data_IF_914713188606
#
_entry.id   IF_914713188606
#
_cell.length_a   1.000
_cell.length_b   1.000
_cell.length_c   1.000
_cell.angle_alpha   90.00
_cell.angle_beta   90.00
_cell.angle_gamma   90.00
#
_symmetry.space_group_name_H-M   'P 1'
#
loop_
_entity.id
_entity.type
_entity.pdbx_description
1 polymer ?
#
# COMPACT_ATOMS: atom_id res chain seq x y z
N UNK A 1 -5.50 5.59 16.73
CA UNK A 1 -4.29 5.10 16.46
C UNK A 1 -4.06 6.39 15.42
N UNK A 2 -2.58 6.11 15.93
CA UNK A 2 -1.73 7.13 14.87
C UNK A 2 -1.46 6.41 13.56
N UNK A 3 -1.61 6.83 12.31
CA UNK A 3 -1.06 6.49 11.34
C UNK A 3 -0.62 7.44 10.36
N UNK A 4 0.31 6.67 9.38
CA UNK A 4 1.55 7.73 8.70
C UNK A 4 1.37 6.57 7.10
N UNK A 5 1.43 7.57 6.25
CA UNK A 5 2.20 7.63 4.64
C UNK A 5 3.03 8.13 4.69
N UNK A 6 3.76 7.40 4.29
CA UNK A 6 5.46 7.72 3.21
C UNK A 6 5.44 8.16 1.75
N UNK A 7 5.67 9.35 1.93
CA UNK A 7 5.74 9.23 0.34
C UNK A 7 7.31 10.21 -0.10
N UNK A 8 7.76 9.24 -0.96
CA UNK A 8 9.77 9.64 -1.68
C UNK A 8 9.55 9.50 -3.12
N UNK A 9 10.46 9.91 -3.77
CA UNK A 9 10.67 9.69 -5.40
C UNK A 9 11.74 8.14 -5.01
N UNK A 10 11.69 7.08 -5.64
CA UNK A 10 12.64 6.05 -5.84
C UNK A 10 13.48 6.27 -6.51
N UNK A 11 14.44 6.29 -6.23
CA UNK A 11 15.90 6.37 -7.42
C UNK A 11 16.59 5.00 -8.06
N UNK A 12 17.24 4.92 -8.46
CA UNK A 12 18.08 4.10 -9.15
C UNK A 12 18.92 3.27 -8.00
N UNK A 13 18.89 3.77 -7.26
CA UNK A 13 19.97 3.07 -6.31
C UNK A 13 19.26 2.33 -5.06
N UNK A 14 18.80 0.58 -4.63
CA UNK A 14 18.20 0.64 -3.73
C UNK A 14 19.08 0.63 -2.37
N UNK A 15 20.35 0.52 -2.41
CA UNK A 15 21.16 1.40 -1.17
C UNK A 15 19.96 2.63 -0.56
N UNK A 16 20.39 3.44 -1.20
CA UNK A 16 19.32 5.31 -0.93
C UNK A 16 18.06 5.07 -0.70
N UNK A 17 17.46 3.74 -1.29
CA UNK A 17 16.09 4.31 -1.20
C UNK A 17 15.75 3.31 0.37
N UNK A 18 16.56 2.07 0.64
CA UNK A 18 16.31 1.51 1.57
C UNK A 18 16.83 2.80 3.44
N UNK A 19 17.87 3.49 3.06
CA UNK A 19 18.27 4.43 3.64
C UNK A 19 17.21 5.65 3.90
N UNK A 20 16.13 6.21 3.19
CA UNK A 20 15.04 6.45 2.52
C UNK A 20 13.81 6.17 3.60
N UNK A 21 13.42 4.84 3.56
CA UNK A 21 12.57 4.26 4.28
C UNK A 21 12.80 4.08 5.65
N UNK A 22 14.09 3.80 6.12
CA UNK A 22 14.72 3.78 7.49
C UNK A 22 14.41 4.99 8.21
N UNK A 23 14.70 5.96 7.15
CA UNK A 23 14.63 7.26 7.94
C UNK A 23 13.10 7.45 8.04
N UNK A 24 12.23 7.59 7.20
CA UNK A 24 10.76 7.55 7.81
C UNK A 24 10.10 6.59 8.44
N UNK A 25 10.61 5.67 8.92
CA UNK A 25 10.32 4.52 9.67
C UNK A 25 10.69 5.01 11.09
N UNK A 26 11.73 5.55 11.42
CA UNK A 26 12.40 6.24 12.54
C UNK A 26 11.49 7.23 12.84
N UNK A 27 11.23 8.23 11.85
CA UNK A 27 10.46 9.82 11.77
C UNK A 27 8.97 9.23 12.21
N UNK A 28 8.25 8.34 11.77
CA UNK A 28 7.08 8.09 11.94
C UNK A 28 7.20 6.82 13.74
N UNK A 29 8.08 6.55 14.16
CA UNK A 29 8.07 5.67 15.23
C UNK A 29 8.24 6.98 16.42
N UNK A 30 9.02 8.08 16.25
CA UNK A 30 9.13 9.46 16.95
C UNK A 30 8.06 9.91 16.99
N UNK A 31 7.00 9.93 16.17
CA UNK A 31 6.14 10.51 16.19
C UNK A 31 4.82 9.78 16.92
N UNK A 32 4.95 8.53 17.46
CA UNK A 32 4.31 7.81 18.04
C UNK A 32 3.59 6.67 17.15
N UNK A 33 3.72 6.92 15.75
CA UNK A 33 3.03 6.25 14.86
C UNK A 33 2.93 4.92 14.80
N UNK A 34 1.63 3.98 15.01
CA UNK A 34 1.61 2.51 15.16
C UNK A 34 1.71 1.54 13.58
N UNK A 35 1.42 2.64 12.71
CA UNK A 35 1.49 2.02 11.44
C UNK A 35 1.64 2.66 10.18
N UNK A 36 2.87 2.69 9.51
CA UNK A 36 3.06 3.15 8.13
C UNK A 36 3.08 2.34 7.34
N UNK A 37 2.73 2.80 6.33
CA UNK A 37 2.11 2.63 4.42
C UNK A 37 3.45 3.19 3.92
N UNK A 38 4.34 2.97 2.91
CA UNK A 38 5.08 3.60 2.32
C UNK A 38 4.64 3.05 0.62
N UNK A 39 5.43 3.93 -0.24
CA UNK A 39 5.31 3.58 -1.68
C UNK A 39 5.49 1.86 -2.15
N UNK A 40 5.23 1.87 -3.73
CA UNK A 40 5.30 0.50 -3.99
C UNK A 40 6.53 0.16 -4.97
N UNK A 41 7.21 -0.73 -5.12
CA UNK A 41 8.23 -0.99 -6.32
C UNK A 41 9.35 -0.20 -5.46
N UNK A 42 9.66 -0.57 -3.96
CA UNK A 42 10.93 0.65 -3.32
C UNK A 42 12.39 0.06 -3.76
N UNK A 43 12.58 -0.99 -4.04
CA UNK A 43 13.94 -1.64 -5.04
C UNK A 43 14.88 -0.55 -5.83
N UNK A 44 14.30 -0.05 -6.95
CA UNK A 44 15.34 0.42 -7.79
C UNK A 44 14.03 1.02 -9.26
N UNK A 45 13.82 2.29 -9.71
CA UNK A 45 12.89 2.75 -10.60
C UNK A 45 14.12 4.34 -11.27
N UNK A 46 14.36 4.13 -12.42
CA UNK A 46 14.79 4.82 -13.74
C UNK A 46 13.91 5.38 -14.59
N UNK A 47 14.20 6.43 -15.54
CA UNK A 47 12.96 7.29 -16.29
C UNK A 47 13.10 6.46 -17.46
N UNK A 48 14.59 5.99 -17.33
CA UNK A 48 14.96 5.48 -18.98
C UNK A 48 14.83 4.18 -18.98
N UNK A 49 14.57 3.30 -17.70
CA UNK A 49 14.23 2.08 -17.74
C UNK A 49 13.48 1.50 -17.00
N UNK A 50 12.04 1.22 -17.83
CA UNK A 50 10.75 1.19 -17.34
C UNK A 50 11.03 -0.67 -16.75
N UNK A 51 11.99 -1.62 -16.57
CA UNK A 51 12.06 -2.83 -16.27
C UNK A 51 13.20 -2.66 -14.97
N UNK A 52 13.56 -1.73 -14.59
CA UNK A 52 14.65 -1.49 -13.57
C UNK A 52 14.05 -1.98 -12.43
N UNK A 53 12.95 -1.75 -11.59
CA UNK A 53 12.19 -2.31 -10.67
C UNK A 53 12.17 -3.74 -10.95
N UNK A 54 12.40 -4.35 -11.63
CA UNK A 54 12.07 -5.99 -12.14
C UNK A 54 13.37 -6.53 -11.98
N UNK A 55 14.51 -5.97 -12.96
CA UNK A 55 15.73 -6.09 -12.98
C UNK A 55 16.73 -5.90 -11.78
N UNK A 56 16.32 -5.40 -11.01
CA UNK A 56 16.56 -4.85 -8.90
C UNK A 56 15.78 -5.85 -8.13
N UNK A 57 15.44 -6.64 -8.60
CA UNK A 57 14.48 -7.52 -7.40
C UNK A 57 15.28 -8.19 -6.86
N UNK A 58 15.20 -8.06 -5.66
CA UNK A 58 15.88 -8.67 -4.42
C UNK A 58 14.49 -10.11 -3.42
N UNK A 59 15.75 -10.81 -3.06
CA UNK A 59 15.10 -12.01 -2.45
C UNK A 59 14.50 -11.39 -0.82
N UNK A 60 13.86 -11.44 0.06
CA UNK A 60 13.19 -11.06 1.20
C UNK A 60 13.95 -10.79 1.92
N UNK A 61 15.02 -11.44 2.04
CA UNK A 61 16.39 -12.11 2.64
C UNK A 61 17.25 -11.15 2.23
N UNK A 62 17.90 -10.34 1.29
CA UNK A 62 18.41 -9.39 0.80
C UNK A 62 18.52 -8.11 1.21
N UNK A 63 20.14 -7.85 1.10
CA UNK A 63 20.41 -6.38 1.40
C UNK A 63 19.33 -5.32 2.09
N UNK A 64 18.50 -4.91 0.88
CA UNK A 64 16.57 -4.29 1.21
C UNK A 64 16.40 -4.56 2.33
N UNK A 65 15.90 -5.83 2.13
CA UNK A 65 15.14 -5.97 3.51
C UNK A 65 15.99 -6.42 4.80
N UNK A 66 17.02 -6.47 5.00
CA UNK A 66 17.66 -6.67 5.99
C UNK A 66 18.01 -5.16 6.76
N UNK A 67 18.53 -4.20 6.12
CA UNK A 67 18.05 -2.77 6.55
C UNK A 67 16.69 -2.24 7.08
N UNK A 68 15.90 -2.48 6.56
CA UNK A 68 15.06 -2.22 6.97
C UNK A 68 14.12 -2.91 8.41
N UNK A 69 14.08 -4.61 8.33
CA UNK A 69 14.17 -5.79 9.28
C UNK A 69 14.96 -4.94 10.40
N UNK A 70 16.48 -4.80 10.43
CA UNK A 70 17.45 -4.46 11.35
C UNK A 70 16.57 -2.88 12.30
N UNK A 71 15.83 -1.84 11.41
CA UNK A 71 15.63 -0.63 12.07
C UNK A 71 14.16 -0.93 12.98
N UNK A 72 13.62 -1.84 12.23
CA UNK A 72 12.22 -2.20 12.62
C UNK A 72 12.13 -3.16 14.04
N UNK A 73 13.63 -3.56 14.87
CA UNK A 73 13.66 -4.04 15.93
C UNK A 73 13.59 -3.02 17.19
N UNK A 74 13.85 -1.97 16.39
CA UNK A 74 14.14 -0.75 17.46
C UNK A 74 13.11 0.12 17.90
N UNK A 75 11.55 -0.15 17.32
CA UNK A 75 10.41 0.49 17.84
C UNK A 75 8.94 -0.58 17.66
N UNK A 76 7.48 -0.25 17.80
CA UNK A 76 6.92 -0.82 18.25
C UNK A 76 6.29 -0.12 16.48
N UNK A 77 6.59 -0.22 15.46
CA UNK A 77 5.78 0.46 14.55
C UNK A 77 5.68 -0.79 13.49
N UNK A 78 4.51 -1.06 12.75
CA UNK A 78 4.14 -1.96 11.84
C UNK A 78 4.35 -1.01 10.23
N UNK A 79 5.48 -1.67 9.54
CA UNK A 79 5.88 -1.08 8.70
C UNK A 79 5.15 -2.00 7.24
N UNK A 80 4.72 -1.36 6.47
CA UNK A 80 3.54 -1.67 4.67
C UNK A 80 4.90 -1.36 3.69
N UNK A 81 5.11 -1.57 2.90
CA UNK A 81 5.73 -1.80 1.43
C UNK A 81 5.72 -2.67 0.97
N UNK A 82 6.38 -2.34 -0.89
CA UNK A 82 6.19 -3.26 -1.61
C UNK A 82 7.59 -3.25 -2.25
N UNK A 83 8.00 -4.88 -2.79
CA UNK A 83 9.72 -4.79 -3.53
C UNK A 83 9.09 -5.66 -4.22
N UNK A 84 10.16 -5.80 -5.85
CA UNK A 84 10.17 -6.71 -7.08
C UNK A 84 11.01 -8.02 -6.21
N UNK A 85 10.44 -9.31 -5.85
CA UNK A 85 10.74 -10.77 -5.56
C UNK A 85 10.81 -11.28 -6.65
N UNK A 86 12.33 -11.67 -6.77
CA UNK A 86 12.54 -12.97 -7.82
C UNK A 86 11.46 -14.03 -7.91
N UNK A 87 10.86 -14.49 -9.52
CA UNK A 87 9.96 -15.89 -9.09
C UNK A 87 10.39 -17.00 -10.12
N UNK A 88 11.81 -16.91 -10.85
CA UNK A 88 12.75 -17.57 -11.82
C UNK A 88 12.58 -17.02 -13.19
N UNK A 89 13.36 -17.41 -13.84
CA UNK A 89 13.65 -16.99 -15.28
C UNK A 89 13.54 -15.62 -15.91
N UNK A 90 14.15 -14.49 -14.74
CA UNK A 90 14.09 -13.18 -15.34
C UNK A 90 13.23 -12.46 -14.82
N UNK A 91 11.82 -13.03 -14.33
CA UNK A 91 10.69 -13.00 -13.67
C UNK A 91 10.63 -12.20 -12.16
N UNK A 92 10.18 -11.29 -11.50
CA UNK A 92 9.41 -11.31 -10.53
C UNK A 92 7.92 -11.57 -10.07
N UNK A 93 7.64 -11.41 -8.76
CA UNK A 93 6.20 -10.94 -8.05
C UNK A 93 6.19 -9.60 -6.98
N UNK A 94 5.24 -9.38 -7.85
CA UNK A 94 5.23 -7.64 -6.77
C UNK A 94 4.87 -8.13 -5.14
N UNK A 95 5.77 -8.13 -4.05
CA UNK A 95 5.23 -8.62 -3.01
C UNK A 95 4.93 -7.24 -1.95
N UNK A 96 3.91 -7.23 -1.57
CA UNK A 96 3.57 -6.54 -0.12
C UNK A 96 4.69 -7.07 1.17
N UNK A 97 4.67 -6.15 1.96
CA UNK A 97 5.21 -6.98 3.07
C UNK A 97 4.99 -6.33 4.40
N UNK A 98 5.05 -6.57 5.23
CA UNK A 98 3.96 -6.34 6.94
C UNK A 98 5.27 -6.80 7.39
N UNK A 99 6.24 -5.74 8.31
CA UNK A 99 7.35 -5.80 8.82
C UNK A 99 6.99 -5.36 10.12
N UNK A 100 7.10 -5.92 11.03
CA UNK A 100 6.80 -5.36 12.84
C UNK A 100 8.53 -6.38 13.44
N UNK A 101 9.15 -5.43 14.49
CA UNK A 101 9.97 -6.48 15.41
C UNK A 101 11.33 -7.38 14.72
N UNK A 102 11.51 -6.49 13.37
CA UNK A 102 12.28 -7.34 12.91
C UNK A 102 11.66 -8.56 12.22
N UNK A 103 11.26 -9.16 11.84
CA UNK A 103 10.53 -9.94 10.96
C UNK A 103 9.35 -9.79 10.25
N UNK A 104 9.22 -10.30 8.92
CA UNK A 104 8.02 -9.94 8.25
C UNK A 104 7.05 -11.10 8.65
N UNK A 105 6.03 -10.17 9.14
CA UNK A 105 4.67 -10.91 10.02
C UNK A 105 3.47 -11.40 9.02
N UNK A 106 3.61 -10.68 8.04
CA UNK A 106 2.75 -11.13 6.28
C UNK A 106 2.86 -10.57 5.17
N UNK A 107 2.84 -11.54 4.17
CA UNK A 107 3.13 -10.63 2.31
C UNK A 107 1.79 -10.96 2.11
N UNK A 108 1.95 -10.52 0.66
CA UNK A 108 0.67 -10.25 -0.25
C UNK A 108 1.22 -10.43 -1.65
N UNK A 109 1.07 -11.09 -2.67
CA UNK A 109 1.25 -11.26 -4.01
C UNK A 109 -0.05 -10.34 -4.82
N UNK A 110 0.74 -9.07 -5.54
CA UNK A 110 0.04 -8.38 -6.06
C UNK A 110 -0.81 -9.87 -7.08
N UNK A 111 -2.25 -9.34 -7.00
CA UNK A 111 -3.62 -9.97 -7.58
C UNK A 111 -3.14 -9.45 -9.15
N UNK A 112 -3.79 -7.98 -9.21
CA UNK A 112 -3.97 -7.31 -10.34
C UNK A 112 -2.99 -6.36 -10.97
N UNK A 113 -2.47 -7.41 -11.99
CA UNK A 113 -1.05 -6.54 -13.02
C UNK A 113 -1.59 -5.42 -13.99
N UNK A 114 -0.84 -4.27 -13.79
CA UNK A 114 -1.24 -3.16 -14.72
C UNK A 114 -0.92 -3.15 -15.53
N UNK A 115 -1.87 -3.82 -16.48
CA UNK A 115 -1.91 -4.33 -18.21
C UNK A 115 -3.29 -3.29 -18.69
N UNK A 116 -2.44 -2.13 -18.79
CA UNK A 116 -3.17 -0.83 -19.20
C UNK A 116 -2.37 0.21 -19.46
N UNK A 117 -3.10 1.45 -20.31
CA UNK A 117 -2.44 2.60 -20.79
C UNK A 117 -0.89 2.19 -21.64
N UNK A 118 -0.84 1.16 -22.63
CA UNK A 118 0.55 0.78 -22.92
C UNK A 118 1.48 0.48 -21.89
N UNK A 119 1.23 0.22 -20.77
CA UNK A 119 2.12 -0.94 -19.78
C UNK A 119 1.75 -2.40 -19.43
N UNK A 120 2.36 -2.86 -19.46
CA UNK A 120 1.90 -4.51 -19.37
C UNK A 120 3.24 -5.04 -18.04
N UNK A 121 2.84 -4.87 -17.09
CA UNK A 121 3.42 -5.38 -16.06
C UNK A 121 3.25 -7.17 -15.94
N UNK A 122 2.50 -7.83 -16.37
CA UNK A 122 2.46 -9.09 -16.92
C UNK A 122 3.57 -10.21 -17.70
N UNK A 123 4.01 -8.51 -18.02
CA UNK A 123 5.50 -9.21 -19.30
C UNK A 123 7.03 -10.05 -18.44
N UNK A 124 7.01 -9.31 -17.54
CA UNK A 124 7.89 -9.37 -16.56
C UNK A 124 7.65 -10.07 -15.01
N UNK A 125 5.89 -9.81 -14.71
CA UNK A 125 5.62 -9.94 -13.53
C UNK A 125 4.75 -10.98 -13.00
N UNK A 126 4.69 -11.58 -11.78
CA UNK A 126 3.60 -13.26 -12.14
C UNK A 126 2.75 -12.41 -11.06
N UNK A 127 1.31 -13.01 -11.36
CA UNK A 127 0.22 -12.15 -10.31
C UNK A 127 0.32 -13.33 -9.19
N UNK A 128 -0.30 -12.72 -8.33
CA UNK A 128 -0.82 -13.46 -7.06
C UNK A 128 -1.92 -14.23 -7.34
N UNK A 129 -2.25 -15.40 -6.20
CA UNK A 129 -2.80 -16.26 -6.78
C UNK A 129 -4.32 -16.34 -5.11
N UNK A 130 -3.96 -15.44 -4.46
CA UNK A 130 -4.75 -15.85 -2.97
C UNK A 130 -4.39 -14.21 -2.67
N UNK A 131 -6.24 -14.05 -2.01
CA UNK A 131 -6.42 -13.27 -1.13
C UNK A 131 -5.87 -12.82 -0.25
N UNK A 132 -5.37 -11.71 0.27
CA UNK A 132 -4.57 -11.58 1.29
C UNK A 132 -4.62 -11.58 2.91
N UNK A 133 -4.36 -12.51 3.66
CA UNK A 133 -4.86 -12.25 5.03
C UNK A 133 -5.51 -10.64 5.83
N UNK A 134 -6.35 -10.52 6.60
CA UNK A 134 -6.13 -9.71 7.35
C UNK A 134 -4.64 -9.48 8.92
N UNK A 135 -4.30 -8.60 8.84
CA UNK A 135 -3.71 -8.71 10.15
C UNK A 135 -3.91 -7.36 10.87
N UNK A 136 -3.72 -7.43 12.40
CA UNK A 136 -4.11 -6.87 13.23
C UNK A 136 -3.10 -5.93 13.94
N UNK A 137 -3.18 -4.68 13.86
CA UNK A 137 -2.26 -3.44 14.68
C UNK A 137 -3.62 -2.35 15.46
N UNK A 138 -2.72 -2.77 17.11
CA UNK A 138 -3.67 -2.09 18.08
C UNK A 138 -5.08 -2.62 18.38
N UNK A 139 -5.44 -3.94 17.45
CA UNK A 139 -6.77 -4.36 17.47
C UNK A 139 -7.46 -3.70 16.34
N UNK A 140 -7.35 -2.93 15.66
CA UNK A 140 -7.66 -2.61 14.05
C UNK A 140 -6.97 -3.67 13.08
N UNK A 141 -8.33 -4.06 12.14
CA UNK A 141 -7.98 -5.42 11.29
C UNK A 141 -7.42 -4.31 9.43
N UNK A 142 -6.42 -4.94 9.25
CA UNK A 142 -5.75 -4.41 8.31
C UNK A 142 -5.87 -4.89 6.78
N UNK A 143 -6.74 -4.73 6.00
CA UNK A 143 -6.72 -5.19 4.62
C UNK A 143 -5.46 -4.71 3.82
N UNK A 144 -5.17 -5.53 2.93
CA UNK A 144 -4.05 -5.32 2.32
C UNK A 144 -4.60 -5.15 0.77
N UNK A 145 -3.55 -3.99 -0.21
CA UNK A 145 -4.09 -3.92 -1.57
C UNK A 145 -2.73 -3.42 -2.19
N UNK A 146 -2.20 -3.51 -3.46
CA UNK A 146 -1.34 -3.20 -4.03
C UNK A 146 -1.71 -2.14 -5.14
N UNK A 147 -1.57 -1.16 -5.50
CA UNK A 147 -1.59 -0.24 -6.66
C UNK A 147 -3.05 -0.27 -7.38
N UNK A 148 -3.20 -1.07 -8.45
CA UNK A 148 -3.64 -1.51 -9.53
C UNK A 148 -5.25 -2.03 -8.58
N UNK A 149 -4.73 -2.51 -8.11
CA UNK A 149 -5.59 -3.69 -6.84
C UNK A 149 -6.85 -2.16 -6.46
N UNK A 150 -6.65 -0.75 -7.18
CA UNK A 150 -7.65 0.19 -6.70
C UNK A 150 -8.36 -0.22 -7.57
N UNK A 151 -8.96 -0.54 -8.42
CA UNK A 151 -9.55 -0.98 -9.86
C UNK A 151 -10.79 -1.70 -9.75
N UNK A 152 -10.57 -2.83 -8.72
CA UNK A 152 -10.90 -3.44 -8.59
C UNK A 152 -11.93 -3.81 -6.96
N UNK A 153 -12.99 -3.25 -7.09
CA UNK A 153 -13.68 -3.26 -5.68
C UNK A 153 -14.04 -4.73 -5.34
N UNK A 154 -13.96 -5.58 -5.79
CA UNK A 154 -14.34 -6.98 -5.35
C UNK A 154 -13.41 -7.44 -4.42
N UNK A 155 -11.67 -7.04 -4.34
CA UNK A 155 -10.88 -7.01 -3.61
C UNK A 155 -11.26 -6.53 -2.01
N UNK A 156 -11.42 -5.01 -2.47
CA UNK A 156 -11.75 -4.39 -1.01
C UNK A 156 -12.69 -4.69 -0.39
N UNK A 157 -14.21 -5.31 -1.37
CA UNK A 157 -14.80 -5.88 -0.92
C UNK A 157 -14.45 -6.91 -0.10
N UNK A 158 -13.86 -7.87 -0.88
CA UNK A 158 -13.69 -8.68 0.06
C UNK A 158 -13.07 -9.13 1.23
N UNK A 159 -11.92 -8.02 1.35
CA UNK A 159 -11.50 -7.50 2.53
C UNK A 159 -12.32 -7.01 3.73
N UNK A 160 -13.39 -6.16 3.22
CA UNK A 160 -14.44 -5.44 3.97
C UNK A 160 -14.96 -6.48 4.78
N UNK A 161 -15.40 -7.47 3.96
CA UNK A 161 -16.43 -8.40 4.45
C UNK A 161 -15.74 -9.55 5.44
N UNK A 162 -14.09 -9.94 5.13
CA UNK A 162 -13.52 -10.41 5.92
C UNK A 162 -13.42 -9.67 7.88
N UNK A 163 -13.92 -8.36 7.70
CA UNK A 163 -13.66 -7.60 8.81
C UNK A 163 -12.39 -6.80 9.10
N UNK A 164 -12.12 -6.40 7.55
CA UNK A 164 -10.73 -5.29 7.56
C UNK A 164 -11.66 -3.57 8.24
N UNK A 165 -11.03 -3.08 9.10
CA UNK A 165 -11.46 -1.98 9.11
C UNK A 165 -10.70 -0.95 8.75
N UNK A 166 -9.60 -1.00 8.15
CA UNK A 166 -8.46 -0.18 7.67
C UNK A 166 -8.08 -0.44 5.80
N UNK A 167 -7.57 -0.19 4.82
CA UNK A 167 -7.30 -0.79 3.91
C UNK A 167 -6.11 0.33 3.48
N UNK A 168 -5.12 -0.30 3.07
CA UNK A 168 -3.80 0.48 2.93
C UNK A 168 -3.12 -0.48 1.37
N UNK A 169 -2.80 0.78 0.64
CA UNK A 169 -1.75 0.44 -0.36
C UNK A 169 -1.32 1.56 -1.20
N UNK A 170 -0.15 0.71 -0.64
CA UNK A 170 1.23 0.96 -1.05
C UNK A 170 1.20 1.34 -3.39
N UNK A 171 1.49 2.46 -3.69
CA UNK A 171 1.16 2.42 -5.16
C UNK A 171 2.46 2.95 -5.72
N UNK A 172 2.87 3.07 -7.17
CA UNK A 172 3.43 4.05 -7.39
C UNK A 172 2.70 3.89 -9.01
N UNK A 173 1.39 4.93 -8.40
CA UNK A 173 0.47 5.96 -9.70
C UNK A 173 0.79 6.89 -10.73
N UNK A 174 0.99 6.22 -11.90
CA UNK A 174 1.44 6.61 -12.97
C UNK A 174 0.92 7.93 -13.84
N UNK A 175 1.55 8.90 -13.99
CA UNK A 175 1.25 10.43 -14.54
C UNK A 175 0.70 9.68 -15.41
N UNK A 176 -0.34 10.57 -16.10
CA UNK A 176 -1.14 10.73 -17.46
C UNK A 176 -2.43 11.43 -17.26
N UNK A 177 -3.55 11.40 -18.48
CA UNK A 177 -4.77 12.25 -18.33
C UNK A 177 -5.71 11.58 -17.22
N UNK A 178 -5.82 12.74 -16.64
CA UNK A 178 -7.10 12.48 -15.42
C UNK A 178 -6.51 11.44 -14.50
N UNK A 179 -5.00 11.38 -14.11
CA UNK A 179 -4.50 10.17 -13.54
C UNK A 179 -5.06 10.45 -11.90
N UNK A 180 -4.62 11.84 -11.79
CA UNK A 180 -5.27 12.68 -10.63
C UNK A 180 -6.51 12.42 -9.69
N UNK A 181 -6.90 12.78 -10.93
CA UNK A 181 -8.99 12.90 -10.84
C UNK A 181 -9.22 11.51 -10.30
N UNK A 182 -8.61 9.85 -11.17
CA UNK A 182 -8.76 8.59 -11.22
C UNK A 182 -8.51 8.06 -9.55
N UNK A 183 -7.14 8.74 -9.09
CA UNK A 183 -6.53 8.11 -7.85
C UNK A 183 -7.64 8.47 -6.84
N UNK A 184 -8.04 9.81 -6.76
CA UNK A 184 -8.90 10.49 -5.60
C UNK A 184 -9.92 9.98 -5.83
N UNK A 185 -11.00 9.60 -6.75
CA UNK A 185 -12.22 9.40 -7.02
C UNK A 185 -12.19 7.71 -6.20
N UNK A 186 -11.42 6.78 -6.86
CA UNK A 186 -11.40 5.55 -6.27
C UNK A 186 -10.64 5.49 -4.56
N UNK A 187 -10.09 6.11 -4.58
CA UNK A 187 -10.05 5.85 -2.82
C UNK A 187 -10.78 6.42 -2.26
N UNK A 188 -11.70 7.18 -2.69
CA UNK A 188 -13.03 7.90 -1.63
C UNK A 188 -13.87 6.60 -2.14
N UNK A 189 -14.21 5.81 -3.25
CA UNK A 189 -15.08 5.49 -3.65
C UNK A 189 -15.14 4.44 -2.62
N UNK A 190 -13.59 3.56 -2.54
CA UNK A 190 -13.48 2.60 -1.58
C UNK A 190 -13.28 2.83 -0.58
N UNK A 191 -13.67 3.71 0.07
CA UNK A 191 -13.59 4.16 1.45
C UNK A 191 -15.64 3.91 2.05
N UNK A 192 -16.20 4.83 0.65
CA UNK A 192 -17.36 4.67 0.67
C UNK A 192 -18.15 3.31 0.92
N UNK A 193 -17.52 2.21 -0.24
CA UNK A 193 -17.92 1.44 -0.43
C UNK A 193 -18.12 -0.15 0.61
N UNK A 194 -16.49 0.34 1.12
CA UNK A 194 -16.38 -0.60 2.42
C UNK A 194 -16.72 -0.05 3.77
N UNK A 195 -17.18 1.14 4.43
CA UNK A 195 -17.02 2.02 5.47
C UNK A 195 -15.26 1.47 6.22
N UNK A 196 -14.41 1.79 5.17
CA UNK A 196 -13.12 1.34 5.81
C UNK A 196 -12.66 2.84 6.09
N UNK A 197 -11.18 2.82 6.73
CA UNK A 197 -10.03 4.16 6.79
C UNK A 197 -9.15 3.47 5.30
N UNK A 198 -8.55 4.31 4.48
CA UNK A 198 -7.89 3.55 3.22
C UNK A 198 -6.51 4.85 3.34
N UNK A 199 -5.69 4.41 3.65
CA UNK A 199 -4.29 4.79 4.05
C UNK A 199 -3.44 4.24 2.48
N UNK A 200 -2.88 5.42 1.55
CA UNK A 200 -2.95 5.09 0.30
C UNK A 200 -1.17 5.74 0.26
N UNK A 201 -0.09 4.81 -0.05
CA UNK A 201 1.09 5.42 -0.25
C UNK A 201 1.57 5.92 -1.63
N UNK A 202 1.52 7.06 -2.31
CA UNK A 202 2.46 7.30 -3.55
C UNK A 202 3.36 7.36 -3.48
N UNK A 203 3.97 6.83 -5.05
CA UNK A 203 5.63 7.34 -5.25
C UNK A 203 5.23 8.16 -6.29
N UNK A 204 6.50 9.82 -5.42
CA UNK A 204 6.28 11.25 -6.55
C UNK A 204 7.20 11.48 -7.57
N UNK A 205 8.09 10.47 -8.25
CA UNK A 205 9.10 10.32 -8.94
C UNK A 205 8.40 11.45 -9.94
N UNK A 206 9.09 11.38 -10.66
CA UNK A 206 9.01 11.88 -12.40
C UNK A 206 7.59 11.43 -12.82
N UNK A 207 7.96 10.03 -12.92
CA UNK A 207 6.89 9.27 -13.69
C UNK A 207 5.52 9.01 -13.02
N UNK A 208 5.50 9.09 -11.75
CA UNK A 208 4.37 9.18 -10.16
C UNK A 208 4.05 10.53 -10.25
N UNK A 209 2.44 10.25 -9.87
CA UNK A 209 1.66 11.56 -9.14
C UNK A 209 1.77 11.59 -7.89
N UNK A 210 2.27 11.11 -6.77
CA UNK A 210 2.73 11.12 -5.77
C UNK A 210 0.99 11.44 -4.66
N UNK A 211 0.58 11.96 -4.30
CA UNK A 211 -0.91 12.63 -3.95
C UNK A 211 -0.92 10.99 -2.76
N UNK A 212 0.02 11.02 -1.61
CA UNK A 212 -0.48 10.21 -0.93
C UNK A 212 -1.45 10.49 0.36
N UNK A 213 -2.51 9.69 0.81
CA UNK A 213 -3.40 10.14 1.38
C UNK A 213 -4.33 9.34 2.68
N UNK A 214 -4.43 9.87 3.19
CA UNK A 214 -5.61 9.24 4.14
C UNK A 214 -6.91 9.33 4.63
N UNK A 215 -7.70 8.53 4.00
CA UNK A 215 -9.08 9.19 3.93
C UNK A 215 -9.93 8.07 4.66
N UNK A 216 -11.06 8.65 5.65
CA UNK A 216 -12.13 8.08 6.53
C UNK A 216 -13.12 7.65 5.72
N UNK A 217 -13.64 7.10 6.66
CA UNK A 217 -14.82 5.72 6.25
C UNK A 217 -16.43 6.57 5.61
N UNK A 218 -16.06 7.47 5.50
CA UNK A 218 -17.04 8.54 4.74
C UNK A 218 -16.29 9.14 3.62
N UNK A 219 -15.23 8.58 3.34
CA UNK A 219 -14.28 8.91 1.75
C UNK A 219 -14.26 10.25 2.01
N UNK A 220 -13.80 11.01 3.21
CA UNK A 220 -13.19 12.56 3.58
C UNK A 220 -11.27 12.18 3.43
N UNK A 221 -10.71 12.99 2.89
CA UNK A 221 -9.32 13.08 3.07
C UNK A 221 -9.04 13.80 4.51
N UNK A 222 -8.83 13.21 5.18
CA UNK A 222 -8.00 13.36 6.48
C UNK A 222 -7.06 14.27 6.77
N UNK A 223 -5.81 13.31 6.08
CA UNK A 223 -4.76 13.69 5.63
C UNK A 223 -4.34 13.70 4.20
N UNK A 224 -3.53 14.45 3.22
CA UNK A 224 -2.95 14.26 1.97
C UNK A 224 -1.56 15.03 1.58
N UNK A 225 -0.64 14.59 0.99
CA UNK A 225 0.25 14.79 0.04
C UNK A 225 0.50 15.98 -0.96
N UNK A 226 1.02 16.80 -1.72
CA UNK A 226 1.02 17.14 -2.88
C UNK A 226 2.06 16.27 -3.85
N UNK A 227 2.57 16.61 -4.53
CA UNK A 227 3.64 15.79 -5.55
C UNK A 227 5.05 16.01 -5.15
N UNK A 228 5.40 16.22 -3.76
CA UNK A 228 6.61 16.28 -3.30
C UNK A 228 6.91 15.54 -1.80
N UNK A 229 8.25 14.63 -1.19
CA UNK A 229 8.39 14.12 -0.18
C UNK A 229 8.07 14.45 0.68
N UNK A 230 6.83 13.52 1.04
CA UNK A 230 6.15 13.97 2.16
C UNK A 230 6.05 12.80 3.32
N UNK A 231 5.68 12.75 4.26
CA UNK A 231 5.48 12.17 5.60
C UNK A 231 4.30 12.58 6.18
N UNK A 232 2.62 11.95 5.92
CA UNK A 232 1.78 12.55 6.42
C UNK A 232 1.09 11.40 7.66
N UNK A 233 0.10 12.51 8.25
CA UNK A 233 -0.15 11.64 9.67
C UNK A 233 -1.69 11.75 9.80
N UNK A 234 -2.31 10.85 10.35
CA UNK A 234 -3.65 10.99 10.76
C UNK A 234 -4.04 10.12 12.29
N UNK A 235 -4.71 10.61 13.08
CA UNK A 235 -5.61 10.27 14.51
C UNK A 235 -6.28 9.16 13.46
N UNK A 236 -7.02 7.70 13.49
CA UNK A 236 -7.80 6.84 13.34
C UNK A 236 -8.61 6.17 14.34
N UNK A 237 -10.05 5.97 14.06
CA UNK A 237 -10.96 5.49 15.88
C UNK A 237 -11.49 4.32 14.90
N UNK A 238 -11.80 3.09 15.70
CA UNK A 238 -12.43 1.63 15.77
C UNK A 238 -13.71 2.24 16.23
N UNK A 239 -13.75 3.23 16.98
CA UNK A 239 -15.28 3.64 17.51
C UNK A 239 -15.80 4.42 16.63
N UNK A 240 -15.07 5.43 15.67
CA UNK A 240 -15.88 5.89 14.66
C UNK A 240 -16.42 5.03 13.46
N UNK A 241 -15.55 4.25 13.09
CA UNK A 241 -15.84 3.27 11.93
C UNK A 241 -17.32 1.94 12.70
N UNK A 242 -17.26 2.14 13.92
CA UNK A 242 -18.92 1.32 14.67
C UNK A 242 -19.64 2.56 14.01
N UNK A 243 -19.35 3.72 14.61
CA UNK A 243 -20.67 4.69 14.57
C UNK A 243 -21.00 4.69 12.95
N UNK A 244 -19.49 4.90 12.02
CA UNK A 244 -20.14 5.02 10.78
C UNK A 244 -20.81 3.86 10.26
N UNK A 245 -20.37 2.40 10.46
CA UNK A 245 -20.89 1.32 9.58
C UNK A 245 -22.73 1.05 10.29
N UNK A 246 -23.05 1.39 11.86
CA UNK A 246 -24.44 2.05 12.19
C UNK A 246 -25.24 2.80 11.74
N UNK A 247 -24.85 3.91 10.87
CA UNK A 247 -25.26 5.27 10.26
C UNK A 247 -25.39 4.87 8.76
N UNK A 248 -24.49 3.52 8.28
CA UNK A 248 -24.26 4.05 6.61
C UNK A 248 -23.88 2.43 6.80
N UNK A 249 -24.92 1.29 6.85
CA UNK A 249 -24.69 -0.45 6.80
C UNK A 249 -24.78 -0.50 5.90
N UNK A 250 -23.97 -0.25 4.47
CA UNK A 250 -23.69 -0.38 3.43
C UNK A 250 -23.47 -2.30 3.26
N UNK A 251 -22.44 -2.42 3.89
CA UNK A 251 -22.08 -3.98 4.14
C UNK A 251 -23.09 -5.16 4.71
N UNK A 252 -23.81 -5.14 4.96
CA UNK A 252 -24.91 -5.57 5.61
C UNK A 252 -25.96 -5.54 4.66
N UNK A 253 -26.69 -4.35 4.12
CA UNK A 253 -27.44 -4.17 2.81
C UNK A 253 -27.38 -4.91 1.72
N UNK A 254 -26.02 -5.05 0.90
CA UNK A 254 -26.02 -5.61 0.23
C UNK A 254 -26.76 -6.92 -0.17
N UNK A 255 -27.00 -7.00 -1.21
CA UNK A 255 -27.78 -8.09 -2.10
C UNK A 255 -27.45 -9.59 -2.90
N UNK A 256 -25.93 -9.07 -2.84
CA UNK A 256 -24.68 -9.37 -4.10
C UNK A 256 -24.19 -10.73 -3.19
N UNK A 257 -23.60 -11.80 -3.41
CA UNK A 257 -22.95 -12.81 -2.97
C UNK A 257 -21.54 -12.52 -2.46
N UNK A 258 -20.51 -12.29 -1.51
CA UNK A 258 -19.08 -12.07 -1.38
C UNK A 258 -18.34 -11.91 -2.56
N UNK A 259 -17.77 -11.63 -3.52
CA UNK A 259 -16.84 -12.09 -4.41
C UNK A 259 -15.86 -12.96 -3.65
N UNK A 260 -15.79 -14.03 -5.21
CA UNK A 260 -14.93 -15.11 -5.50
C UNK A 260 -13.57 -15.11 -6.37
N UNK A 261 -12.42 -15.08 -6.17
CA UNK A 261 -11.27 -15.04 -6.81
C UNK A 261 -11.51 -16.07 -8.20
N UNK A 262 -11.11 -15.90 -8.70
CA UNK A 262 -11.67 -16.80 -10.48
C UNK A 262 -10.19 -18.19 -10.07
#
# INVERSE_FOLDING_TARGET
MRVAAGQFAVTAQWHTNAQICVELMRQAAECGVSLLVLPEALLARADDDPDMSVKSAQALDGGFMQQLLAESRRHDLTTILTLHVPSGDGRASNTLVVIRQGMISAQYQKLHLYDAFNMQESRLVDAGEQIPPLIDVNGMRIGLMTCYDLRFPELALSLALKGADVLVLPAAWVRGPLKEHHWATLLAARALDTTCYIIAAGECGTRNIGQSRIIDPLGTTIAGAAAQPQLIFAEISADYIRQVRESLPVLRNRRFAPPQLL
#
